data_IF_734442609680
#
_entry.id   IF_734442609680
#
_cell.length_a   1.000
_cell.length_b   1.000
_cell.length_c   1.000
_cell.angle_alpha   90.00
_cell.angle_beta   90.00
_cell.angle_gamma   90.00
#
_symmetry.space_group_name_H-M   'P 1'
#
loop_
_entity.id
_entity.type
_entity.pdbx_description
1 polymer ?
#
# COMPACT_ATOMS: atom_id res chain seq x y z
N UNK A 1 -11.33 26.35 1.28
CA UNK A 1 -11.65 25.35 0.39
C UNK A 1 -10.24 25.74 0.12
N UNK A 2 -9.63 24.54 -0.20
CA UNK A 2 -8.04 24.01 -0.71
C UNK A 2 -8.39 24.06 -2.32
N UNK A 3 -8.13 24.95 -3.21
CA UNK A 3 -8.58 24.62 -4.57
C UNK A 3 -7.39 23.58 -5.28
N UNK A 4 -8.64 22.50 -5.22
CA UNK A 4 -7.87 21.53 -6.76
C UNK A 4 -8.82 20.14 -5.96
N UNK A 5 -8.76 19.66 -4.86
CA UNK A 5 -9.21 19.20 -4.12
C UNK A 5 -10.33 18.42 -4.93
N UNK A 6 -11.58 17.26 -5.71
CA UNK A 6 -12.36 17.31 -6.35
C UNK A 6 -13.49 17.07 -5.02
N UNK A 7 -14.88 18.11 -5.36
CA UNK A 7 -15.97 18.11 -3.95
C UNK A 7 -16.79 16.77 -4.36
N UNK A 8 -16.01 15.54 -4.02
CA UNK A 8 -16.32 14.30 -3.60
C UNK A 8 -15.94 14.02 -1.65
N UNK A 9 -17.68 14.17 -1.09
CA UNK A 9 -18.13 14.18 0.12
C UNK A 9 -16.47 13.42 1.04
N UNK A 10 -15.98 14.30 1.99
CA UNK A 10 -14.85 13.32 3.08
C UNK A 10 -16.12 12.32 3.57
N UNK A 11 -15.09 11.25 3.48
CA UNK A 11 -16.24 9.97 4.17
C UNK A 11 -16.34 10.46 5.70
N UNK A 12 -17.61 10.35 5.46
CA UNK A 12 -18.61 10.90 6.45
C UNK A 12 -18.17 10.54 7.68
N UNK A 13 -18.50 11.36 9.12
CA UNK A 13 -18.03 10.78 10.65
C UNK A 13 -18.69 9.46 10.87
N UNK A 14 -19.26 8.55 10.37
CA UNK A 14 -19.84 7.37 11.01
C UNK A 14 -19.02 5.96 10.12
N UNK A 15 -17.86 5.88 9.71
CA UNK A 15 -17.07 4.95 8.90
C UNK A 15 -16.27 4.24 10.65
N UNK A 16 -17.58 3.14 10.79
CA UNK A 16 -17.06 2.19 12.23
C UNK A 16 -15.80 1.56 11.36
N UNK A 17 -15.06 0.89 12.50
CA UNK A 17 -14.16 -0.04 12.19
C UNK A 17 -14.36 -1.43 11.60
N UNK A 18 -13.47 -1.40 9.89
CA UNK A 18 -14.06 -2.38 9.40
C UNK A 18 -14.01 -1.94 7.88
N UNK A 19 -14.38 -0.69 7.29
CA UNK A 19 -14.33 0.22 5.99
C UNK A 19 -12.55 0.00 5.65
N UNK A 20 -12.29 -0.50 4.72
CA UNK A 20 -11.44 -0.48 3.89
C UNK A 20 -11.32 1.13 3.28
N UNK A 21 -10.49 2.01 3.51
CA UNK A 21 -10.48 2.88 2.99
C UNK A 21 -9.13 3.45 2.12
N UNK A 22 -9.58 3.38 0.68
CA UNK A 22 -8.91 3.65 -0.43
C UNK A 22 -8.05 5.19 -0.27
N UNK A 23 -7.17 5.85 -0.24
CA UNK A 23 -6.78 6.86 -0.34
C UNK A 23 -5.68 6.96 -1.52
N UNK A 24 -6.08 8.07 -2.80
CA UNK A 24 -5.55 8.47 -3.87
C UNK A 24 -4.40 9.46 -3.44
N UNK A 25 -3.08 8.88 -4.07
CA UNK A 25 -2.33 10.21 -3.35
C UNK A 25 -1.93 10.93 -4.61
N UNK A 26 -2.30 12.32 -4.86
CA UNK A 26 -1.45 12.79 -5.80
C UNK A 26 0.05 13.00 -6.35
N UNK A 27 0.04 13.41 -7.14
CA UNK A 27 1.08 13.23 -7.93
C UNK A 27 2.39 14.38 -7.62
N UNK A 28 1.59 15.47 -7.06
CA UNK A 28 2.20 16.92 -6.75
C UNK A 28 2.79 16.70 -5.14
N UNK A 29 4.35 16.47 -4.85
CA UNK A 29 4.78 16.19 -3.59
C UNK A 29 4.01 16.82 -2.60
N UNK A 30 3.87 18.52 -2.64
CA UNK A 30 3.41 19.50 -1.64
C UNK A 30 1.98 19.07 -1.66
N UNK A 31 0.74 18.00 -2.05
CA UNK A 31 -0.23 18.29 -1.68
C UNK A 31 -0.36 17.12 -1.38
N UNK A 32 0.80 15.84 -1.55
CA UNK A 32 0.71 14.71 -0.59
C UNK A 32 0.89 14.90 0.63
N UNK A 33 1.99 16.12 1.32
CA UNK A 33 2.17 16.43 2.42
C UNK A 33 1.22 16.98 2.92
N UNK A 34 0.23 17.96 2.29
CA UNK A 34 -1.07 18.43 2.99
C UNK A 34 -2.49 17.65 3.56
N UNK A 35 -2.56 16.12 2.14
CA UNK A 35 -3.19 15.27 2.60
C UNK A 35 -2.46 14.36 3.87
N UNK A 36 -1.53 14.06 3.96
CA UNK A 36 -1.13 13.15 4.70
C UNK A 36 -1.08 14.10 6.61
N UNK A 37 -1.42 15.17 6.22
CA UNK A 37 -1.83 16.32 7.69
C UNK A 37 -3.14 15.89 8.32
N UNK A 38 -4.08 15.83 6.45
CA UNK A 38 -5.33 15.44 7.12
C UNK A 38 -5.97 14.17 7.43
N UNK A 39 -5.31 12.76 6.66
CA UNK A 39 -5.01 11.78 7.39
C UNK A 39 -4.45 11.05 8.70
N UNK A 40 -3.39 11.85 9.10
CA UNK A 40 -2.94 12.16 10.66
C UNK A 40 -3.79 10.88 11.04
N UNK A 41 -4.96 11.63 11.98
CA UNK A 41 -5.81 10.33 13.04
C UNK A 41 -6.04 9.51 12.66
N UNK A 42 -6.74 9.72 10.90
CA UNK A 42 -6.93 8.50 10.71
C UNK A 42 -6.44 7.29 10.90
N UNK A 43 -5.04 7.94 10.24
CA UNK A 43 -3.44 6.62 10.59
C UNK A 43 -3.51 6.13 11.71
N UNK A 44 -3.30 6.75 12.74
CA UNK A 44 -3.11 6.69 14.06
C UNK A 44 -3.86 5.65 14.52
N UNK A 45 -5.72 6.10 13.91
CA UNK A 45 -6.89 5.26 14.78
C UNK A 45 -6.91 3.94 13.88
N UNK A 46 -6.04 3.96 12.85
CA UNK A 46 -6.67 2.64 11.76
C UNK A 46 -5.32 1.38 12.57
N UNK A 47 -4.10 2.17 13.17
CA UNK A 47 -2.97 1.73 13.60
C UNK A 47 -2.37 0.69 12.46
N UNK A 48 -2.48 1.08 11.17
CA UNK A 48 -1.80 0.53 10.35
C UNK A 48 -2.05 1.21 8.89
N UNK A 49 -1.40 1.44 8.01
CA UNK A 49 -1.08 1.51 6.68
C UNK A 49 -0.49 0.78 5.82
N UNK A 50 -1.29 0.35 4.80
CA UNK A 50 -0.21 0.14 3.35
C UNK A 50 -0.56 0.74 2.24
N UNK A 51 0.87 0.95 1.60
CA UNK A 51 1.18 1.59 0.66
C UNK A 51 1.01 0.76 -0.85
N UNK A 52 0.84 1.49 -1.65
CA UNK A 52 1.28 0.83 -3.19
C UNK A 52 2.16 0.79 -3.62
N UNK A 53 3.42 1.71 -2.97
CA UNK A 53 5.13 1.72 -3.50
C UNK A 53 6.07 1.60 -2.25
N UNK A 54 6.46 1.61 -2.03
CA UNK A 54 8.23 1.47 -1.28
C UNK A 54 8.15 2.91 -1.16
N UNK A 55 8.31 3.47 -2.23
CA UNK A 55 9.01 5.02 -2.10
C UNK A 55 7.15 5.75 -1.50
N UNK A 56 6.38 5.73 -2.15
CA UNK A 56 5.21 6.45 -1.02
C UNK A 56 5.51 5.74 0.49
N UNK A 57 5.55 4.38 0.79
CA UNK A 57 5.85 3.99 2.06
C UNK A 57 6.87 5.12 2.82
N UNK A 58 7.73 5.38 2.24
CA UNK A 58 8.83 6.23 3.33
C UNK A 58 8.51 7.62 3.06
N UNK A 59 7.77 8.34 2.36
CA UNK A 59 6.86 9.37 2.27
C UNK A 59 6.31 9.44 3.68
N UNK A 60 5.52 8.22 3.86
CA UNK A 60 4.40 8.86 4.77
C UNK A 60 5.37 7.91 6.38
N UNK A 61 6.19 6.92 6.44
CA UNK A 61 7.14 7.04 7.08
C UNK A 61 7.87 7.92 7.59
N UNK A 62 8.37 8.85 6.93
CA UNK A 62 9.23 10.34 7.62
C UNK A 62 8.08 10.98 7.81
N UNK A 63 6.92 10.95 6.87
CA UNK A 63 5.82 12.39 7.52
C UNK A 63 5.28 11.97 8.74
N UNK A 64 5.09 10.55 9.49
CA UNK A 64 4.60 10.28 10.85
C UNK A 64 5.79 10.49 11.43
N UNK A 65 7.44 10.22 11.23
CA UNK A 65 8.23 10.53 12.26
C UNK A 65 8.75 12.11 12.49
N UNK A 66 8.34 12.92 11.62
CA UNK A 66 8.29 14.28 11.31
C UNK A 66 7.40 14.60 12.72
N UNK A 67 5.88 14.28 12.37
CA UNK A 67 5.22 14.43 13.53
C UNK A 67 4.84 13.67 14.98
N UNK A 68 6.17 13.37 15.12
CA UNK A 68 6.87 12.51 16.40
C UNK A 68 5.83 10.75 16.63
N UNK A 69 5.11 10.17 15.83
CA UNK A 69 4.40 9.13 15.42
C UNK A 69 5.55 8.09 15.40
N UNK A 70 5.40 7.12 16.12
CA UNK A 70 6.03 5.69 16.31
C UNK A 70 5.81 5.09 15.13
N UNK A 71 6.50 4.21 14.62
CA UNK A 71 6.75 3.31 13.27
C UNK A 71 6.97 1.99 13.77
N UNK A 72 6.74 0.64 14.59
CA UNK A 72 5.26 -0.03 14.34
C UNK A 72 4.95 0.64 15.30
N UNK A 73 4.93 1.21 16.53
CA UNK A 73 4.79 1.18 17.76
C UNK A 73 3.36 1.82 18.03
N UNK A 74 2.89 3.04 17.23
CA UNK A 74 1.90 3.28 17.08
C UNK A 74 0.91 3.03 15.78
N UNK A 75 1.84 3.48 14.67
CA UNK A 75 1.78 3.17 13.16
C UNK A 75 2.26 2.35 12.54
N UNK A 76 1.80 0.42 12.66
CA UNK A 76 2.28 -0.23 11.22
C UNK A 76 2.44 0.36 9.96
N UNK A 77 3.29 0.12 9.20
CA UNK A 77 3.50 0.75 7.27
C UNK A 77 3.87 -0.35 6.27
N UNK A 78 3.55 -0.53 5.62
CA UNK A 78 3.85 -1.37 4.44
C UNK A 78 4.14 -0.92 3.24
N UNK A 79 4.82 -1.62 2.34
CA UNK A 79 5.21 -0.98 1.29
C UNK A 79 4.61 -2.21 0.27
N UNK A 80 5.28 -2.07 -1.44
CA UNK A 80 5.42 -2.58 -2.08
C UNK A 80 6.14 -2.68 -3.17
N UNK A 81 6.38 -3.67 -3.96
CA UNK A 81 7.86 -3.57 -4.58
C UNK A 81 9.55 -4.03 -4.22
N UNK A 82 9.57 -4.09 -2.92
CA UNK A 82 11.16 -4.73 -2.53
C UNK A 82 11.96 -3.76 -3.11
N UNK A 83 11.65 -2.39 -3.09
CA UNK A 83 13.20 -1.83 -3.47
C UNK A 83 14.25 -1.61 -2.88
N UNK A 84 15.41 -0.82 -3.05
CA UNK A 84 16.73 -0.47 -2.06
C UNK A 84 16.18 0.12 -0.82
N UNK A 85 15.06 1.07 -0.95
CA UNK A 85 14.54 1.96 0.02
C UNK A 85 14.23 0.71 1.60
N UNK A 86 13.32 0.46 0.91
CA UNK A 86 12.60 -0.78 1.96
C UNK A 86 13.75 -1.04 2.80
N UNK A 87 14.84 -1.74 2.91
CA UNK A 87 15.79 -1.97 3.70
C UNK A 87 16.84 -0.93 4.54
N UNK A 88 17.11 0.14 3.62
CA UNK A 88 17.68 1.94 4.24
C UNK A 88 16.25 2.12 5.12
N UNK A 89 15.10 2.48 5.01
CA UNK A 89 14.30 3.47 6.13
C UNK A 89 14.22 2.97 7.59
N UNK A 90 14.11 3.30 8.37
CA UNK A 90 14.14 3.55 10.24
C UNK A 90 12.91 3.32 10.30
N UNK A 91 12.15 2.43 10.84
CA UNK A 91 12.55 1.17 11.12
C UNK A 91 12.56 0.42 9.31
N UNK A 92 13.46 -0.37 9.13
CA UNK A 92 13.70 -1.40 8.13
C UNK A 92 11.81 -1.72 7.62
N UNK A 93 11.62 -1.46 6.23
CA UNK A 93 10.12 -1.87 5.61
C UNK A 93 9.95 -3.27 5.64
N UNK A 94 8.78 -3.98 5.44
CA UNK A 94 7.91 -4.58 5.70
C UNK A 94 7.17 -4.32 4.14
N UNK A 95 7.10 -4.96 3.11
CA UNK A 95 7.09 -5.06 1.78
C UNK A 95 7.01 -6.29 1.21
N UNK A 96 6.41 -6.19 -0.06
CA UNK A 96 5.85 -7.22 -0.87
C UNK A 96 6.71 -7.43 -2.00
N UNK A 97 7.62 -8.12 -2.26
CA UNK A 97 8.56 -8.38 -3.45
C UNK A 97 7.93 -8.97 -4.93
N UNK A 98 7.87 -8.49 -5.72
CA UNK A 98 8.23 -8.94 -6.93
C UNK A 98 9.17 -9.66 -7.77
N UNK A 99 8.67 -10.58 -8.73
CA UNK A 99 10.23 -11.25 -9.45
C UNK A 99 10.19 -10.56 -10.80
N UNK A 100 10.34 -9.15 -10.70
CA UNK A 100 10.54 -8.13 -11.79
C UNK A 100 11.45 -8.98 -13.06
N UNK A 101 12.26 -8.81 -13.02
CA UNK A 101 13.19 -9.61 -14.26
C UNK A 101 12.27 -10.81 -14.90
N UNK A 102 11.45 -11.44 -13.96
CA UNK A 102 10.64 -12.89 -15.01
C UNK A 102 9.54 -12.11 -15.10
N UNK A 103 9.07 -10.97 -14.70
CA UNK A 103 7.79 -10.31 -15.38
C UNK A 103 8.04 -9.69 -16.78
N UNK A 104 9.05 -8.96 -16.55
CA UNK A 104 9.62 -8.81 -17.68
C UNK A 104 9.60 -9.30 -18.91
N UNK A 105 10.53 -10.51 -18.82
CA UNK A 105 10.81 -11.81 -19.53
C UNK A 105 9.33 -11.88 -20.07
N UNK A 106 8.41 -12.50 -19.48
CA UNK A 106 7.00 -12.89 -20.23
C UNK A 106 6.46 -12.02 -20.59
N UNK A 107 6.47 -10.63 -20.49
CA UNK A 107 5.65 -9.57 -20.60
C UNK A 107 6.49 -9.42 -22.23
N UNK A 108 7.70 -9.32 -22.52
CA UNK A 108 8.25 -9.07 -24.02
C UNK A 108 8.29 -10.28 -24.67
N UNK A 109 7.97 -11.66 -24.02
CA UNK A 109 7.92 -12.83 -24.96
C UNK A 109 6.27 -13.18 -25.33
N UNK A 110 5.28 -12.43 -24.74
CA UNK A 110 3.93 -12.53 -24.75
C UNK A 110 3.71 -11.24 -25.92
N UNK A 111 4.62 -10.51 -25.94
CA UNK A 111 4.43 -9.36 -27.10
C UNK A 111 4.96 -9.72 -28.26
N UNK A 112 5.73 -10.42 -28.68
CA UNK A 112 6.62 -10.61 -29.55
C UNK A 112 5.87 -11.88 -30.33
N UNK A 113 5.44 -12.82 -29.44
CA UNK A 113 4.27 -13.93 -29.67
C UNK A 113 2.62 -13.23 -30.66
N UNK A 114 2.21 -12.31 -29.94
CA UNK A 114 1.76 -11.17 -30.33
C UNK A 114 2.01 -10.38 -31.99
N UNK A 115 3.24 -9.85 -32.23
CA UNK A 115 3.23 -9.44 -33.12
C UNK A 115 3.47 -10.11 -33.99
N UNK A 116 3.94 -11.59 -33.91
CA UNK A 116 3.95 -12.47 -34.79
C UNK A 116 2.94 -12.97 -35.58
N UNK A 117 1.65 -13.13 -34.63
CA UNK A 117 0.49 -13.28 -34.95
C UNK A 117 0.54 -14.83 -34.49
N UNK A 118 1.15 -15.64 -33.18
CA UNK A 118 1.06 -16.44 -32.85
C UNK A 118 -0.01 -16.75 -31.44
N UNK A 119 -0.44 -18.06 -31.36
CA UNK A 119 -1.64 -18.37 -30.60
C UNK A 119 -0.84 -17.98 -29.70
N UNK A 120 -1.85 -16.94 -28.64
CA UNK A 120 -1.36 -16.88 -27.09
C UNK A 120 -2.36 -17.65 -26.13
N UNK A 121 -2.65 -18.71 -25.98
CA UNK A 121 -3.46 -19.09 -24.79
C UNK A 121 -3.54 -18.82 -23.67
N UNK A 122 -2.89 -17.90 -23.03
CA UNK A 122 -3.02 -17.52 -21.63
C UNK A 122 -2.87 -15.76 -22.05
N UNK A 123 -4.33 -14.84 -21.75
CA UNK A 123 -3.74 -13.74 -21.46
C UNK A 123 -3.85 -13.25 -20.23
N UNK A 124 -4.09 -13.65 -19.03
CA UNK A 124 -3.80 -13.70 -18.06
C UNK A 124 -2.79 -14.40 -16.94
N UNK A 125 -1.12 -13.49 -17.05
CA UNK A 125 -0.65 -14.21 -16.35
C UNK A 125 -0.37 -13.72 -15.10
N UNK A 126 -0.15 -14.19 -13.61
CA UNK A 126 -0.36 -14.30 -12.77
C UNK A 126 1.22 -14.75 -12.16
N UNK A 127 1.73 -14.03 -11.68
CA UNK A 127 3.29 -14.58 -10.94
C UNK A 127 2.78 -14.21 -9.44
N UNK A 128 3.61 -15.31 -8.57
CA UNK A 128 3.59 -15.19 -7.40
C UNK A 128 4.65 -14.17 -6.68
N UNK A 129 4.06 -13.71 -5.83
CA UNK A 129 5.07 -12.70 -4.37
C UNK A 129 4.98 -13.23 -3.61
N UNK A 130 6.05 -12.51 -2.98
CA UNK A 130 6.49 -13.07 -1.53
C UNK A 130 6.62 -11.51 -0.19
N UNK A 131 5.93 -12.23 0.81
CA UNK A 131 5.81 -10.91 1.71
C UNK A 131 7.26 -11.14 2.81
N UNK A 132 8.08 -9.92 2.32
CA UNK A 132 9.33 -9.78 3.00
C UNK A 132 8.88 -8.89 4.73
N UNK A 133 9.07 -9.41 5.32
CA UNK A 133 8.89 -9.12 6.92
C UNK A 133 10.04 -8.82 7.51
N UNK A 134 10.06 -7.18 7.80
CA UNK A 134 10.87 -6.22 8.52
C UNK A 134 10.50 -5.78 9.86
N UNK A 135 11.01 -4.54 9.78
CA UNK A 135 10.54 -4.10 11.26
C UNK A 135 9.35 -3.20 11.50
N UNK A 136 8.77 -2.63 10.29
CA UNK A 136 7.90 -1.85 10.31
C UNK A 136 6.46 -1.60 10.63
N UNK A 137 6.58 -3.37 11.00
CA UNK A 137 4.76 -3.84 11.33
C UNK A 137 5.17 -4.55 12.97
N UNK A 138 4.63 -4.06 13.65
CA UNK A 138 4.32 -4.57 14.95
C UNK A 138 3.34 -6.05 14.87
N UNK A 139 3.59 -7.27 16.00
CA UNK A 139 3.35 -8.32 15.75
C UNK A 139 1.95 -7.93 16.84
N UNK A 140 0.93 -8.45 15.86
CA UNK A 140 -0.70 -8.52 16.95
C UNK A 140 -0.43 -9.21 18.16
N UNK A 141 -1.00 -8.50 18.66
CA UNK A 141 -1.32 -9.24 20.29
C UNK A 141 -2.19 -10.21 20.18
N UNK A 142 -2.61 -11.48 21.14
CA UNK A 142 -3.73 -11.81 20.36
C UNK A 142 -5.01 -12.17 20.86
N UNK A 143 -5.13 -10.85 21.42
CA UNK A 143 -6.63 -9.84 21.86
C UNK A 143 -6.67 -9.19 21.04
N UNK A 144 -6.38 -8.67 19.68
CA UNK A 144 -6.81 -7.77 18.64
C UNK A 144 -8.00 -8.92 18.26
N UNK A 145 -9.31 -7.92 18.08
CA UNK A 145 -10.49 -8.62 17.72
C UNK A 145 -10.51 -9.36 16.70
N UNK A 146 -10.63 -10.95 15.90
CA UNK A 146 -10.70 -11.54 15.29
C UNK A 146 -11.37 -10.52 13.77
N UNK A 147 -10.37 -10.47 12.78
CA UNK A 147 -11.10 -9.98 11.36
C UNK A 147 -12.40 -10.72 11.12
N UNK A 148 -13.35 -10.63 11.26
CA UNK A 148 -14.35 -11.02 10.90
C UNK A 148 -14.14 -11.87 9.43
N UNK A 149 -13.99 -13.23 9.33
CA UNK A 149 -13.91 -13.93 7.66
C UNK A 149 -14.92 -14.07 6.88
N UNK A 150 -15.81 -13.00 7.01
CA UNK A 150 -17.33 -12.69 6.41
C UNK A 150 -16.49 -12.08 4.57
N UNK A 151 -15.63 -11.44 4.13
CA UNK A 151 -15.09 -11.08 3.35
C UNK A 151 -15.24 -11.79 2.00
N UNK A 152 -15.49 -12.93 1.94
CA UNK A 152 -15.92 -14.02 0.54
C UNK A 152 -17.23 -14.14 0.24
N UNK A 153 -18.22 -12.99 0.49
CA UNK A 153 -19.47 -13.75 -0.27
C UNK A 153 -19.85 -12.10 -0.77
N UNK A 154 -19.13 -12.06 -2.02
CA UNK A 154 -20.14 -10.95 -3.10
C UNK A 154 -19.17 -10.61 -4.12
N UNK A 155 -18.83 -11.73 -5.18
CA UNK A 155 -18.86 -11.77 -6.59
C UNK A 155 -19.15 -12.99 -7.03
N UNK A 156 -20.41 -13.00 -7.56
CA UNK A 156 -20.86 -13.54 -8.74
C UNK A 156 -21.53 -12.70 -9.79
#
# INVERSE_FOLDING_TARGET
GVPGLPAGSLPGENAGFGEERHILLPEDLSLRRVMYGHYLDCFVQAGAVALASDYDAAEVMNYLQDHGIQVPEQVSVTGFDDCIYAELMHPPLTTVRQNVPAKAEAAVELLVRLIRQEPVECKNYVQPVELIRRSSVRESTPNAAPWSKDLHKNHK
#
